data_IF_971223240950
#
_entry.id   IF_971223240950
#
_cell.length_a   1.000
_cell.length_b   1.000
_cell.length_c   1.000
_cell.angle_alpha   90.00
_cell.angle_beta   90.00
_cell.angle_gamma   90.00
#
_symmetry.space_group_name_H-M   'P 1'
#
loop_
_entity.id
_entity.type
_entity.pdbx_description
1 polymer ?
#
# COMPACT_ATOMS: atom_id res chain seq x y z
N UNK A 1 -15.11 9.60 16.05
CA UNK A 1 -15.49 8.71 16.02
C UNK A 1 -13.60 7.91 15.57
N UNK A 2 -13.41 6.83 16.07
CA UNK A 2 -12.41 6.12 15.62
C UNK A 2 -12.38 5.61 14.41
N UNK A 3 -11.36 5.96 13.37
CA UNK A 3 -11.34 5.47 11.84
C UNK A 3 -11.52 4.33 11.78
N UNK A 4 -12.24 3.68 10.61
CA UNK A 4 -11.91 2.81 10.28
C UNK A 4 -11.15 1.85 9.95
N UNK A 5 -10.17 2.35 9.11
CA UNK A 5 -8.68 2.53 8.73
C UNK A 5 -7.80 3.44 8.90
N UNK A 6 -6.53 2.62 9.46
CA UNK A 6 -5.42 3.91 9.60
C UNK A 6 -4.57 3.06 9.08
N UNK A 7 -3.81 4.40 7.51
CA UNK A 7 -2.76 3.52 6.70
C UNK A 7 -1.45 4.24 6.95
N UNK A 8 -0.76 3.01 7.59
CA UNK A 8 0.52 3.87 8.02
C UNK A 8 2.04 3.32 7.13
N UNK A 9 2.61 4.21 6.96
CA UNK A 9 3.98 4.61 6.54
C UNK A 9 4.53 5.95 5.55
N UNK A 10 5.12 5.60 4.67
CA UNK A 10 5.90 6.93 3.45
C UNK A 10 4.54 8.17 2.74
N UNK A 11 4.58 9.30 2.77
CA UNK A 11 4.22 10.12 2.42
C UNK A 11 5.32 10.91 1.49
N UNK A 12 5.22 10.87 0.33
CA UNK A 12 6.95 11.68 -0.58
C UNK A 12 6.06 12.24 -1.49
N UNK A 13 7.63 12.84 -2.19
CA UNK A 13 7.00 13.51 -3.30
C UNK A 13 7.96 12.68 -4.55
N UNK A 14 6.96 12.27 -5.86
CA UNK A 14 8.00 11.95 -6.88
C UNK A 14 8.23 12.84 -7.47
N UNK A 15 9.59 13.01 -7.79
CA UNK A 15 10.04 13.93 -8.50
C UNK A 15 10.16 13.75 -9.90
N UNK A 16 9.88 13.97 -10.81
CA UNK A 16 9.94 13.71 -12.27
C UNK A 16 10.69 14.64 -12.88
N UNK A 17 11.03 14.75 -14.10
CA UNK A 17 11.16 15.70 -14.88
C UNK A 17 10.18 16.56 -15.47
N UNK A 18 8.87 16.48 -15.34
CA UNK A 18 7.61 16.89 -15.98
C UNK A 18 7.05 17.65 -14.82
N UNK A 19 7.81 17.27 -13.17
CA UNK A 19 6.91 18.22 -12.37
C UNK A 19 7.02 16.72 -11.28
N UNK A 20 6.25 17.54 -9.97
CA UNK A 20 6.51 16.54 -9.03
C UNK A 20 5.14 15.93 -8.66
N UNK A 21 4.99 15.01 -8.00
CA UNK A 21 3.39 14.06 -8.00
C UNK A 21 3.39 13.37 -5.94
N UNK A 22 2.40 14.17 -6.12
CA UNK A 22 2.67 13.68 -4.28
C UNK A 22 2.27 12.21 -4.62
N UNK A 23 2.56 10.92 -4.09
CA UNK A 23 2.94 9.63 -3.28
C UNK A 23 3.16 9.02 -2.19
N UNK A 24 3.48 7.95 -2.03
CA UNK A 24 3.51 6.82 -0.89
C UNK A 24 2.12 5.73 -0.78
N UNK A 25 2.59 4.53 -0.95
CA UNK A 25 1.34 3.99 -0.79
C UNK A 25 0.54 3.51 -0.25
N UNK A 26 0.84 3.83 1.47
CA UNK A 26 -0.20 4.21 2.49
C UNK A 26 -0.91 5.09 2.06
N UNK A 27 -0.73 6.40 1.52
CA UNK A 27 -1.24 7.66 1.45
C UNK A 27 -2.12 7.41 0.27
N UNK A 28 -1.87 6.13 -1.10
CA UNK A 28 -2.61 6.71 -1.75
C UNK A 28 -3.67 5.30 -1.47
N UNK A 29 -2.94 4.42 -0.71
CA UNK A 29 -4.21 3.36 -0.20
C UNK A 29 -5.07 4.04 0.56
N UNK A 30 -4.95 5.02 1.46
CA UNK A 30 -6.01 5.87 2.50
C UNK A 30 -6.62 7.05 1.38
N UNK A 31 -6.34 7.75 0.37
CA UNK A 31 -6.82 8.28 -0.34
C UNK A 31 -8.21 7.51 -0.87
N UNK A 32 -7.35 6.33 -1.63
CA UNK A 32 -8.42 5.79 -2.22
C UNK A 32 -9.66 5.37 -1.30
N UNK A 33 -9.60 5.32 -0.30
CA UNK A 33 -10.28 4.30 0.93
C UNK A 33 -11.20 5.37 0.90
N UNK A 34 -11.09 6.70 1.66
CA UNK A 34 -11.68 8.16 1.57
C UNK A 34 -13.16 7.97 0.15
N UNK A 35 -11.93 8.38 -0.52
CA UNK A 35 -12.61 8.28 -1.96
C UNK A 35 -13.99 7.31 -2.11
N UNK A 36 -13.81 5.94 -2.08
CA UNK A 36 -14.98 5.04 -1.61
C UNK A 36 -15.59 4.84 -0.39
N UNK A 37 -15.59 5.76 0.31
CA UNK A 37 -16.49 6.36 1.62
C UNK A 37 -16.52 5.85 2.51
N UNK A 38 -15.19 5.09 2.69
CA UNK A 38 -14.21 4.41 4.10
C UNK A 38 -13.68 5.91 4.92
N UNK A 39 -14.17 5.90 5.90
CA UNK A 39 -13.30 6.61 7.14
C UNK A 39 -11.98 6.43 7.38
N UNK A 40 -10.71 6.63 6.98
CA UNK A 40 -9.54 6.11 6.73
C UNK A 40 -8.40 7.54 7.06
N UNK A 41 -7.23 7.15 7.89
CA UNK A 41 -6.35 8.14 7.96
C UNK A 41 -4.60 8.14 7.89
N UNK A 42 -4.07 9.01 7.41
CA UNK A 42 -2.41 8.34 6.90
C UNK A 42 -1.97 8.74 8.41
N UNK A 43 -1.18 7.78 8.76
CA UNK A 43 -0.14 8.12 10.14
C UNK A 43 0.86 7.60 9.27
N UNK A 44 1.84 9.06 8.82
CA UNK A 44 3.15 9.78 8.68
C UNK A 44 3.66 10.28 8.89
N UNK A 45 4.93 10.65 8.60
CA UNK A 45 5.79 12.10 9.40
C UNK A 45 6.41 12.76 7.97
N UNK A 46 6.28 13.66 8.34
CA UNK A 46 7.35 14.85 7.41
C UNK A 46 7.93 16.04 7.72
N UNK A 47 8.93 16.31 7.24
CA UNK A 47 10.03 17.18 7.74
C UNK A 47 9.23 18.42 7.78
N UNK A 48 9.79 19.54 8.72
CA UNK A 48 9.17 21.16 8.80
C UNK A 48 10.00 21.90 7.82
N UNK A 49 9.96 21.45 6.72
CA UNK A 49 10.24 22.04 5.62
C UNK A 49 9.34 22.12 4.73
N UNK A 50 9.58 23.17 3.42
CA UNK A 50 8.94 23.87 2.37
C UNK A 50 7.71 22.65 1.39
N UNK A 51 8.00 21.34 1.01
CA UNK A 51 7.89 20.39 0.52
C UNK A 51 6.84 18.84 1.75
N UNK A 52 7.54 19.62 2.92
CA UNK A 52 6.28 19.32 3.92
C UNK A 52 5.24 20.21 4.16
N UNK A 53 5.55 21.50 4.30
CA UNK A 53 3.85 22.32 4.10
C UNK A 53 3.36 22.18 2.90
N UNK A 54 3.80 21.68 1.85
CA UNK A 54 3.44 21.38 0.62
C UNK A 54 2.31 20.39 0.45
N UNK A 55 2.89 19.36 1.15
CA UNK A 55 1.94 18.11 1.71
C UNK A 55 0.81 18.42 2.37
N UNK A 56 1.24 19.08 3.60
CA UNK A 56 -0.05 19.49 4.52
C UNK A 56 -0.80 20.31 3.44
N UNK A 57 -0.68 21.30 2.64
CA UNK A 57 -1.82 22.00 1.96
C UNK A 57 -2.54 20.65 0.79
N UNK A 58 -1.66 19.75 0.35
CA UNK A 58 -2.13 18.69 -0.42
C UNK A 58 -3.37 18.22 0.40
N UNK A 59 -2.97 17.78 1.35
CA UNK A 59 -3.82 16.84 2.33
C UNK A 59 -5.24 18.02 2.78
N UNK A 60 -4.72 19.24 2.89
CA UNK A 60 -6.53 20.20 3.16
C UNK A 60 -6.48 20.12 1.95
N UNK A 61 -5.97 20.36 0.89
CA UNK A 61 -7.19 20.54 -0.82
C UNK A 61 -8.03 19.50 -0.84
N UNK A 62 -7.57 18.42 -0.69
CA UNK A 62 -8.09 16.92 -0.74
C UNK A 62 -9.06 16.42 0.24
N UNK A 63 -9.13 17.62 1.45
CA UNK A 63 -10.02 17.13 2.48
C UNK A 63 -9.64 15.82 3.28
N UNK A 64 -8.12 15.51 3.63
CA UNK A 64 -7.47 14.56 4.02
C UNK A 64 -7.21 15.05 5.46
N UNK A 65 -7.70 14.00 6.34
CA UNK A 65 -7.37 14.14 7.67
C UNK A 65 -5.83 14.31 8.10
N UNK A 66 -5.36 15.35 8.97
CA UNK A 66 -3.95 15.50 9.22
C UNK A 66 -3.70 15.07 10.67
N UNK A 67 -4.57 14.21 11.40
CA UNK A 67 -4.48 13.60 12.85
C UNK A 67 -3.44 13.31 13.17
N UNK A 68 -3.08 12.54 12.02
CA UNK A 68 -1.96 11.23 12.56
C UNK A 68 -0.73 11.99 11.18
N UNK A 69 -0.81 13.02 10.88
CA UNK A 69 0.26 13.16 9.97
C UNK A 69 1.59 14.39 10.85
N UNK A 70 2.52 13.69 11.18
CA UNK A 70 3.51 14.21 12.26
C UNK A 70 4.43 15.16 12.00
N UNK A 71 4.93 16.09 12.19
CA UNK A 71 6.09 17.22 11.70
C UNK A 71 7.39 16.66 12.55
N UNK A 72 8.69 16.03 11.68
CA UNK A 72 9.69 15.48 12.38
C UNK A 72 10.87 17.11 12.28
N UNK A 73 11.32 17.57 13.74
CA UNK A 73 12.04 18.19 13.69
C UNK A 73 13.61 18.87 12.81
N UNK A 74 13.36 17.43 12.30
CA UNK A 74 14.85 17.98 11.53
C UNK A 74 15.33 16.73 11.06
N UNK A 75 14.71 16.15 10.47
CA UNK A 75 14.76 15.26 8.98
C UNK A 75 13.86 16.01 8.70
N UNK A 76 14.16 15.58 6.96
CA UNK A 76 13.61 16.48 5.55
C UNK A 76 12.31 15.59 5.56
N UNK A 77 11.31 16.42 4.46
CA UNK A 77 10.41 15.46 3.85
C UNK A 77 10.87 14.59 2.68
N UNK A 78 10.16 13.21 2.52
CA UNK A 78 10.81 12.36 1.62
C UNK A 78 10.62 12.80 0.19
N UNK A 79 11.95 12.81 -0.87
CA UNK A 79 11.77 12.31 -2.03
C UNK A 79 11.66 11.41 -2.72
N UNK A 80 11.20 10.94 -3.59
CA UNK A 80 11.70 9.98 -5.14
C UNK A 80 11.90 10.82 -6.46
N UNK A 81 13.90 10.55 -6.55
CA UNK A 81 14.21 11.10 -7.90
C UNK A 81 14.66 10.41 -8.69
N UNK A 82 14.23 10.82 -9.66
CA UNK A 82 14.31 9.84 -10.81
C UNK A 82 16.10 10.12 -11.74
N UNK A 83 16.84 8.93 -11.65
CA UNK A 83 18.16 9.46 -12.17
C UNK A 83 18.64 8.91 -13.18
N UNK A 84 18.94 9.22 -14.04
CA UNK A 84 19.13 8.31 -15.68
C UNK A 84 20.73 8.05 -15.50
N UNK A 85 20.91 6.77 -16.07
CA UNK A 85 22.10 6.54 -16.53
C UNK A 85 22.67 6.95 -17.63
N UNK A 86 24.01 5.93 -17.61
CA UNK A 86 24.56 7.07 -19.65
C UNK A 86 23.86 6.07 -20.55
N UNK A 87 23.05 5.15 -20.62
CA UNK A 87 22.06 4.46 -21.66
C UNK A 87 20.74 4.83 -21.34
N UNK A 88 20.80 6.24 -20.38
CA UNK A 88 19.34 6.79 -20.20
C UNK A 88 18.11 5.80 -20.08
N UNK A 89 18.63 4.75 -18.59
CA UNK A 89 17.89 3.87 -18.00
C UNK A 89 17.63 4.75 -17.08
N UNK A 90 16.03 4.88 -16.44
CA UNK A 90 15.62 5.25 -15.32
C UNK A 90 16.25 4.60 -13.99
N UNK A 91 16.19 5.53 -12.86
CA UNK A 91 16.70 4.36 -11.86
C UNK A 91 16.13 5.29 -10.42
N UNK A 92 14.96 4.63 -9.66
CA UNK A 92 14.26 5.48 -8.96
C UNK A 92 15.07 5.60 -7.36
N UNK A 93 15.37 6.57 -6.82
CA UNK A 93 16.36 7.17 -5.61
C UNK A 93 15.27 7.18 -4.64
N UNK A 94 15.12 6.47 -3.44
CA UNK A 94 14.22 7.13 -2.20
C UNK A 94 15.49 7.20 -1.62
N UNK A 95 15.13 8.97 -0.85
CA UNK A 95 16.22 9.56 -0.31
C UNK A 95 16.08 8.70 0.90
N UNK A 96 17.39 8.74 2.12
CA UNK A 96 17.26 8.48 3.79
C UNK A 96 18.64 9.09 4.42
N UNK A 97 18.28 9.70 5.29
CA UNK A 97 17.33 9.19 6.11
C UNK A 97 15.90 10.70 5.93
N UNK A 98 14.82 10.10 6.02
CA UNK A 98 13.62 11.32 6.01
C UNK A 98 12.71 11.34 6.94
N UNK A 99 12.16 11.68 6.90
CA UNK A 99 10.85 12.22 8.21
C UNK A 99 10.06 11.06 8.42
N UNK A 100 10.09 10.43 7.71
CA UNK A 100 8.82 9.04 8.07
C UNK A 100 9.96 7.71 8.19
N UNK A 101 11.39 7.85 8.23
CA UNK A 101 11.76 6.81 9.10
C UNK A 101 12.26 7.11 10.55
N UNK A 102 11.43 7.92 11.26
CA UNK A 102 11.18 8.09 12.78
C UNK A 102 9.72 8.20 12.93
N UNK A 103 8.36 7.19 12.86
CA UNK A 103 7.60 7.95 12.61
C UNK A 103 6.93 6.97 14.24
N UNK A 104 6.61 8.29 14.99
CA UNK A 104 6.37 7.87 16.73
C UNK A 104 4.57 8.32 16.44
N UNK A 105 4.27 7.89 17.50
CA UNK A 105 2.97 8.05 17.72
C UNK A 105 2.74 8.41 18.64
N UNK A 106 2.84 9.66 19.39
CA UNK A 106 2.46 10.29 20.72
C UNK A 106 1.07 9.06 21.61
N UNK A 107 1.30 8.35 22.52
CA UNK A 107 -0.40 8.02 23.09
C UNK A 107 -0.77 6.93 22.05
N UNK A 108 0.21 5.91 21.98
CA UNK A 108 -0.27 4.73 21.27
C UNK A 108 -0.71 4.00 21.79
N UNK A 109 -1.14 4.19 23.07
CA UNK A 109 -1.82 3.13 23.86
C UNK A 109 -3.04 3.46 24.20
N UNK A 110 -3.32 4.58 23.42
CA UNK A 110 -5.25 5.31 23.48
C UNK A 110 -5.57 5.00 22.28
N UNK A 111 -4.98 4.87 21.20
CA UNK A 111 -5.17 4.66 19.61
C UNK A 111 -6.17 3.26 19.49
N UNK A 112 -7.41 3.52 19.50
CA UNK A 112 -7.83 2.68 18.95
C UNK A 112 -7.95 2.07 17.50
N UNK A 113 -7.50 0.72 17.01
CA UNK A 113 -7.00 0.53 15.63
C UNK A 113 -7.81 -0.89 15.18
N UNK A 114 -9.01 -0.41 14.43
CA UNK A 114 -9.42 -1.45 14.04
C UNK A 114 -9.52 -2.23 12.48
N UNK A 115 -8.73 -1.11 11.62
CA UNK A 115 -8.01 -1.70 10.83
C UNK A 115 -6.42 -1.46 10.46
N UNK A 116 -5.67 -1.87 10.48
CA UNK A 116 -4.22 -1.19 10.29
C UNK A 116 -3.58 -1.59 8.99
N UNK A 117 -3.53 -1.13 8.04
CA UNK A 117 -2.60 -1.13 6.79
C UNK A 117 -1.21 -0.29 6.82
N UNK A 118 -0.33 -1.48 6.26
CA UNK A 118 1.14 -0.97 6.58
C UNK A 118 1.89 -1.38 5.02
N UNK A 119 3.29 -0.87 4.99
CA UNK A 119 3.57 -1.60 4.06
C UNK A 119 5.40 -1.72 4.61
N UNK A 120 5.84 -2.41 3.56
CA UNK A 120 7.44 -2.91 3.76
C UNK A 120 8.96 -1.77 3.98
N UNK A 121 7.89 -0.84 3.15
CA UNK A 121 9.32 0.42 2.65
C UNK A 121 9.50 1.16 4.30
N UNK A 122 8.67 1.67 4.44
CA UNK A 122 8.23 2.39 5.89
C UNK A 122 9.18 1.89 7.31
N UNK A 123 9.17 0.49 7.05
CA UNK A 123 10.15 -0.25 8.09
C UNK A 123 10.87 -0.88 7.59
N UNK A 124 11.84 -0.42 6.95
CA UNK A 124 13.58 0.14 6.73
C UNK A 124 14.09 0.50 7.40
N UNK A 125 13.20 1.03 8.56
CA UNK A 125 13.89 2.25 9.09
C UNK A 125 13.73 1.19 11.12
N UNK A 126 14.47 0.97 11.89
CA UNK A 126 13.66 0.42 13.10
C UNK A 126 12.97 0.50 14.12
N UNK A 127 13.09 2.56 14.01
CA UNK A 127 12.13 3.15 15.10
C UNK A 127 11.12 2.74 14.31
N UNK A 128 10.28 3.48 13.12
CA UNK A 128 9.29 3.10 12.08
C UNK A 128 8.69 1.50 12.58
N UNK A 129 9.78 1.04 12.07
CA UNK A 129 9.00 -1.10 12.55
C UNK A 129 9.00 -1.07 13.89
N UNK A 130 9.29 -0.65 14.93
CA UNK A 130 9.13 -0.62 16.32
C UNK A 130 7.75 -0.45 16.60
N UNK A 131 7.24 1.20 15.84
CA UNK A 131 6.08 1.46 15.84
C UNK A 131 4.98 0.63 14.98
N UNK A 132 5.44 0.44 14.08
CA UNK A 132 4.53 -0.43 13.38
C UNK A 132 3.82 -1.78 13.97
N UNK A 133 4.66 -2.49 14.46
CA UNK A 133 4.79 -3.87 15.37
C UNK A 133 4.09 -3.65 16.91
N UNK A 134 4.34 -2.35 17.03
CA UNK A 134 3.28 -2.22 18.29
C UNK A 134 1.95 -1.71 17.87
N UNK A 135 1.64 -1.17 16.39
CA UNK A 135 0.04 -1.19 15.60
C UNK A 135 -0.23 -2.60 15.65
N UNK A 136 0.56 -3.04 14.91
CA UNK A 136 0.30 -4.42 14.75
C UNK A 136 -0.41 -4.90 15.78
N UNK A 137 0.28 -5.33 17.17
CA UNK A 137 -0.60 -5.64 18.57
C UNK A 137 -1.39 -5.22 18.88
N UNK A 138 -1.91 -4.51 18.31
CA UNK A 138 -3.25 -3.31 19.02
C UNK A 138 -4.22 -3.66 17.89
N UNK A 139 -4.37 -3.70 16.72
CA UNK A 139 -4.94 -3.59 15.43
C UNK A 139 -6.17 -4.77 15.90
N UNK A 140 -7.64 -4.86 15.77
CA UNK A 140 -8.47 -5.89 15.72
C UNK A 140 -7.96 -6.59 14.60
N UNK A 141 -7.80 -6.01 13.15
CA UNK A 141 -7.57 -6.09 11.72
C UNK A 141 -6.24 -6.05 11.36
N UNK A 142 -5.49 -6.66 10.60
CA UNK A 142 -3.95 -6.24 9.53
C UNK A 142 -3.92 -6.49 8.68
N UNK A 143 -3.83 -5.52 7.60
CA UNK A 143 -3.15 -5.81 6.32
C UNK A 143 -1.99 -5.34 5.94
N UNK A 144 -1.30 -6.12 5.49
CA UNK A 144 0.31 -6.28 5.01
C UNK A 144 0.15 -5.70 3.26
N UNK A 145 0.80 -4.53 2.75
CA UNK A 145 0.97 -4.63 1.49
C UNK A 145 2.47 -5.33 1.68
N UNK A 146 3.15 -5.96 1.22
CA UNK A 146 4.53 -6.48 0.59
C UNK A 146 5.14 -5.58 0.22
N UNK A 147 4.91 -5.04 -1.44
CA UNK A 147 5.59 -4.00 -1.81
C UNK A 147 7.03 -3.13 -1.58
N UNK A 148 7.56 -4.49 -2.26
CA UNK A 148 9.07 -4.67 -1.99
C UNK A 148 9.95 -3.19 -2.97
N UNK A 149 10.31 -3.12 -2.14
CA UNK A 149 11.73 -1.69 -2.89
C UNK A 149 13.07 -1.99 -2.14
N UNK A 150 13.47 -2.35 -3.65
CA UNK A 150 15.06 -2.48 -3.63
C UNK A 150 15.87 -1.84 -2.85
N UNK A 151 16.98 -1.22 -2.33
CA UNK A 151 17.28 -2.70 -1.68
C UNK A 151 16.73 -2.87 0.01
N UNK A 152 15.94 -2.43 0.50
CA UNK A 152 14.66 -1.53 1.11
C UNK A 152 14.38 -3.03 2.20
N UNK A 153 14.93 -4.14 1.68
CA UNK A 153 14.38 -5.12 2.47
C UNK A 153 15.17 -6.43 2.99
N UNK A 154 14.58 -7.48 3.90
CA UNK A 154 15.32 -8.40 3.82
C UNK A 154 14.39 -9.69 4.00
N UNK A 155 14.88 -11.26 3.48
CA UNK A 155 13.89 -12.20 3.82
C UNK A 155 13.54 -11.54 5.95
N UNK A 156 14.91 -11.89 6.59
CA UNK A 156 14.16 -11.69 8.15
C UNK A 156 13.00 -10.70 8.27
N UNK A 157 13.32 -9.56 7.47
CA UNK A 157 12.45 -7.93 8.11
C UNK A 157 10.89 -8.41 7.28
N UNK A 158 10.85 -9.14 6.35
CA UNK A 158 9.08 -9.54 5.84
C UNK A 158 8.65 -10.34 6.44
N UNK A 159 9.55 -11.08 7.16
CA UNK A 159 9.19 -12.53 7.82
C UNK A 159 8.54 -12.27 9.31
N UNK A 160 9.32 -11.01 9.78
CA UNK A 160 9.06 -10.36 11.26
C UNK A 160 7.82 -9.58 10.59
N UNK A 161 7.50 -8.91 10.29
CA UNK A 161 6.21 -8.21 9.26
C UNK A 161 4.98 -9.66 8.69
N UNK A 162 4.95 -10.37 8.28
CA UNK A 162 4.55 -11.29 7.67
C UNK A 162 3.56 -12.27 8.38
N UNK A 163 4.41 -12.94 9.90
CA UNK A 163 3.93 -13.14 10.52
C UNK A 163 2.70 -13.44 11.55
N UNK A 164 1.00 -13.39 11.75
CA UNK A 164 0.09 -13.40 11.95
C UNK A 164 -0.81 -12.08 11.65
N UNK A 165 -0.51 -11.80 10.61
CA UNK A 165 -1.39 -10.75 9.73
C UNK A 165 -2.41 -11.46 9.15
N UNK A 166 -3.75 -10.90 9.15
CA UNK A 166 -5.17 -11.18 8.72
C UNK A 166 -4.98 -11.14 7.15
N UNK A 167 -4.61 -9.79 6.28
CA UNK A 167 -4.54 -9.74 5.24
C UNK A 167 -3.23 -9.92 4.32
N UNK A 168 -2.81 -10.16 3.25
CA UNK A 168 -1.64 -10.14 2.79
C UNK A 168 -1.82 -9.78 0.97
N UNK A 169 -1.21 -8.24 0.73
CA UNK A 169 -1.21 -8.50 -0.54
C UNK A 169 -0.05 -8.57 -1.16
N UNK A 170 0.63 -9.38 -2.33
CA UNK A 170 1.29 -8.58 -2.92
C UNK A 170 1.45 -8.73 -4.58
N UNK A 171 2.24 -8.64 -5.49
CA UNK A 171 2.19 -9.36 -6.73
C UNK A 171 2.75 -10.53 -6.77
N UNK A 172 2.55 -11.13 -8.40
CA UNK A 172 3.24 -12.24 -8.94
C UNK A 172 4.82 -12.76 -8.46
N UNK A 173 5.91 -11.54 -8.81
CA UNK A 173 7.03 -11.65 -8.46
C UNK A 173 7.31 -11.33 -7.00
N UNK A 174 6.53 -10.46 -6.60
CA UNK A 174 6.66 -10.50 -4.81
C UNK A 174 6.42 -12.20 -4.45
N UNK A 175 5.12 -12.71 -4.60
CA UNK A 175 4.90 -13.83 -4.70
C UNK A 175 5.89 -15.25 -4.64
N UNK A 176 6.14 -14.78 -5.74
CA UNK A 176 7.40 -16.11 -6.50
C UNK A 176 8.75 -15.99 -5.73
N UNK A 177 8.93 -14.48 -5.07
CA UNK A 177 10.05 -14.39 -4.36
C UNK A 177 10.47 -15.00 -2.87
N UNK A 178 8.88 -15.03 -2.40
CA UNK A 178 8.97 -14.79 -1.09
C UNK A 178 8.42 -16.70 -1.00
N UNK A 179 8.11 -17.40 -2.15
CA UNK A 179 7.67 -18.40 -1.78
C UNK A 179 9.28 -19.24 -2.01
N UNK A 180 10.33 -18.92 -2.59
CA UNK A 180 11.34 -19.14 -3.29
C UNK A 180 12.47 -19.57 -1.53
N UNK A 181 12.08 -18.02 -1.04
CA UNK A 181 12.73 -18.68 0.30
C UNK A 181 12.20 -19.35 1.34
N UNK A 182 11.50 -20.14 1.41
CA UNK A 182 11.02 -21.02 2.26
C UNK A 182 10.21 -22.40 1.34
N UNK A 183 9.69 -22.64 0.16
CA UNK A 183 9.71 -23.53 -0.45
C UNK A 183 10.33 -23.37 -1.97
N UNK A 184 11.78 -23.31 -1.87
CA UNK A 184 12.13 -23.60 -2.96
C UNK A 184 11.62 -24.75 -3.67
N UNK A 185 10.85 -24.40 -5.42
CA UNK A 185 10.78 -25.87 -6.24
C UNK A 185 9.40 -25.91 -6.30
N UNK A 186 8.33 -24.98 -5.50
CA UNK A 186 7.33 -25.03 -5.45
C UNK A 186 6.73 -23.93 -6.37
N UNK A 187 5.95 -24.05 -7.58
CA UNK A 187 5.79 -23.40 -8.51
C UNK A 187 3.92 -23.45 -8.76
N UNK A 188 3.60 -22.17 -9.54
CA UNK A 188 2.46 -21.80 -9.68
C UNK A 188 1.81 -21.37 -8.72
N UNK A 189 1.24 -19.78 -8.85
CA UNK A 189 0.12 -18.99 -7.80
C UNK A 189 -0.27 -19.77 -6.85
N UNK A 190 -1.19 -20.12 -7.22
CA UNK A 190 -2.27 -21.38 -6.05
C UNK A 190 -1.98 -21.95 -5.09
N UNK A 191 -0.74 -22.58 -5.31
CA UNK A 191 0.26 -23.48 -4.70
C UNK A 191 0.97 -23.15 -3.47
N UNK A 192 1.82 -21.64 -4.23
CA UNK A 192 2.79 -20.90 -3.30
C UNK A 192 1.43 -20.13 -2.37
N UNK A 193 0.39 -19.68 -3.02
CA UNK A 193 -0.70 -18.18 -2.21
C UNK A 193 -1.05 -19.75 -0.94
N UNK A 194 -1.05 -20.88 -1.18
CA UNK A 194 -1.66 -21.86 0.14
C UNK A 194 -0.38 -21.99 0.96
N UNK A 195 0.86 -22.40 0.52
CA UNK A 195 1.86 -22.76 1.18
C UNK A 195 2.06 -21.28 2.26
N UNK A 196 2.21 -20.29 1.60
CA UNK A 196 3.08 -19.22 2.16
C UNK A 196 1.80 -18.96 3.74
N UNK A 197 0.21 -18.71 2.97
CA UNK A 197 -0.69 -18.42 4.20
C UNK A 197 -0.49 -19.38 5.21
N UNK A 198 -0.74 -20.63 5.36
CA UNK A 198 -0.04 -21.40 5.87
C UNK A 198 0.60 -21.40 6.71
N UNK A 199 2.04 -20.97 6.16
CA UNK A 199 3.12 -20.73 7.04
C UNK A 199 3.10 -19.56 7.73
N UNK A 200 2.82 -18.48 7.95
CA UNK A 200 2.42 -16.95 8.03
C UNK A 200 1.34 -17.19 8.53
N UNK A 201 0.13 -17.87 8.62
CA UNK A 201 -1.48 -17.48 9.53
C UNK A 201 -1.63 -16.65 8.61
N UNK A 202 -1.76 -16.16 7.18
CA UNK A 202 -2.82 -15.44 6.58
C UNK A 202 -4.13 -15.90 6.04
N UNK A 203 -5.17 -15.16 6.82
CA UNK A 203 -6.72 -15.42 6.32
C UNK A 203 -7.30 -15.21 4.90
N UNK A 204 -6.28 -13.92 4.60
CA UNK A 204 -6.68 -13.88 3.46
C UNK A 204 -5.13 -13.58 2.35
N UNK A 205 -5.40 -13.92 1.44
CA UNK A 205 -4.03 -13.42 0.58
C UNK A 205 -4.44 -13.38 -0.84
N UNK A 206 -3.44 -11.94 -1.36
CA UNK A 206 -4.13 -11.47 -2.44
C UNK A 206 -2.87 -11.09 -3.12
N UNK A 207 -3.43 -11.37 -4.53
CA UNK A 207 -2.19 -11.77 -5.48
C UNK A 207 -2.39 -10.76 -6.84
N UNK A 208 -1.93 -9.97 -7.23
CA UNK A 208 -2.02 -9.22 -8.55
C UNK A 208 -1.31 -9.76 -10.02
N UNK A 209 -1.59 -9.64 -11.04
CA UNK A 209 -0.94 -10.32 -11.81
C UNK A 209 -0.25 -9.60 -13.04
N UNK A 210 -0.43 -8.28 -12.65
CA UNK A 210 -0.49 -7.08 -13.69
C UNK A 210 -1.66 -7.33 -15.27
N UNK A 211 -1.44 -7.39 -16.43
CA UNK A 211 -2.53 -7.65 -17.14
C UNK A 211 -3.21 -8.70 -17.44
N UNK A 212 -3.00 -9.52 -16.54
CA UNK A 212 -3.59 -11.11 -16.63
C UNK A 212 -4.91 -11.17 -15.55
N UNK A 213 -4.94 -10.33 -14.56
CA UNK A 213 -5.57 -10.51 -13.62
C UNK A 213 -5.07 -10.12 -11.86
N UNK A 214 -6.12 -10.72 -11.28
CA UNK A 214 -5.75 -11.20 -9.40
C UNK A 214 -6.13 -12.35 -9.16
N UNK A 215 -5.57 -12.88 -8.14
CA UNK A 215 -6.40 -13.78 -7.29
C UNK A 215 -6.50 -13.53 -6.44
N UNK A 216 -7.50 -13.94 -5.22
CA UNK A 216 -7.69 -13.97 -3.90
C UNK A 216 -7.69 -15.54 -2.84
N UNK A 217 -7.13 -15.91 -2.20
CA UNK A 217 -7.09 -17.10 -1.56
C UNK A 217 -7.90 -16.47 -0.07
N UNK A 218 -8.91 -17.09 -0.10
CA UNK A 218 -9.92 -16.24 1.60
C UNK A 218 -10.73 -18.11 1.86
N UNK A 219 -10.89 -18.15 2.98
CA UNK A 219 -11.71 -19.52 3.91
C UNK A 219 -11.01 -20.52 2.59
N UNK A 220 -10.08 -20.33 2.58
CA UNK A 220 -9.27 -21.88 1.63
C UNK A 220 -9.79 -21.90 0.30
N UNK A 221 -10.45 -21.20 -0.44
CA UNK A 221 -11.02 -20.71 -1.60
C UNK A 221 -9.91 -20.20 -2.28
N UNK A 222 -10.03 -19.91 -3.67
CA UNK A 222 -9.31 -19.48 -4.15
C UNK A 222 -10.26 -18.68 -5.38
N UNK A 223 -10.52 -17.35 -5.83
CA UNK A 223 -11.18 -16.65 -6.64
C UNK A 223 -9.93 -15.91 -7.61
N UNK A 224 -10.43 -16.25 -9.37
CA UNK A 224 -9.48 -15.08 -10.26
C UNK A 224 -10.24 -14.34 -11.16
N UNK A 225 -9.58 -12.91 -11.00
CA UNK A 225 -10.62 -12.35 -11.87
C UNK A 225 -9.69 -11.56 -12.90
N UNK A 226 -10.06 -11.92 -14.07
CA UNK A 226 -9.11 -11.12 -15.51
C UNK A 226 -9.09 -9.59 -15.33
N UNK A 227 -8.08 -9.03 -15.57
CA UNK A 227 -7.98 -7.50 -15.36
C UNK A 227 -9.00 -6.64 -16.80
N UNK A 228 -9.21 -5.62 -17.06
CA UNK A 228 -9.97 -4.98 -17.55
C UNK A 228 -9.07 -4.22 -18.15
N UNK A 229 -9.33 -4.62 -19.61
CA UNK A 229 -7.72 -4.04 -20.76
C UNK A 229 -7.93 -1.92 -20.83
N UNK A 230 -7.24 -1.38 -20.53
CA UNK A 230 -7.48 -0.41 -20.81
C UNK A 230 -6.00 0.43 -21.55
N UNK A 231 -5.85 1.50 -22.07
CA UNK A 231 -4.68 2.23 -22.26
C UNK A 231 -3.75 2.35 -21.39
N UNK A 232 -2.86 1.77 -21.14
CA UNK A 232 -2.12 2.69 -20.09
C UNK A 232 -1.40 3.80 -20.47
N UNK A 233 -1.84 4.47 -19.27
CA UNK A 233 -1.09 5.79 -18.82
C UNK A 233 -0.03 6.15 -18.34
N UNK A 234 -0.05 5.55 -17.12
CA UNK A 234 0.64 4.97 -15.84
C UNK A 234 0.59 3.80 -15.03
N UNK A 235 1.33 3.47 -14.57
CA UNK A 235 1.40 2.14 -13.49
C UNK A 235 1.30 2.70 -12.10
N UNK A 236 1.84 3.51 -12.10
CA UNK A 236 2.01 4.19 -10.52
C UNK A 236 0.92 4.25 -9.42
N UNK A 237 0.92 3.49 -8.23
CA UNK A 237 -0.29 4.02 -7.59
C UNK A 237 -1.81 2.68 -8.08
N UNK A 238 -1.61 2.26 -9.04
CA UNK A 238 -2.29 1.39 -9.15
C UNK A 238 -2.31 0.05 -8.47
N UNK A 239 -1.25 -0.80 -7.87
CA UNK A 239 -1.29 -1.56 -6.66
C UNK A 239 -2.18 -1.18 -5.25
N UNK A 240 -1.69 0.30 -5.48
CA UNK A 240 -2.12 0.64 -4.03
C UNK A 240 -3.95 0.95 -4.28
N UNK A 241 -4.19 1.79 -5.28
CA UNK A 241 -5.68 1.16 -5.57
C UNK A 241 -6.40 0.30 -5.86
N UNK A 242 -5.78 -0.83 -6.16
CA UNK A 242 -6.45 -2.07 -6.71
C UNK A 242 -6.57 -2.39 -5.04
N UNK A 243 -5.59 -2.50 -3.67
CA UNK A 243 -5.72 -2.89 -2.37
C UNK A 243 -7.00 -2.34 -2.18
N UNK A 244 -7.11 -0.84 -2.11
CA UNK A 244 -8.20 -0.10 -2.02
C UNK A 244 -9.35 -0.53 -1.92
N UNK A 245 -9.44 -0.73 -3.59
CA UNK A 245 -10.64 -0.85 -4.18
C UNK A 245 -11.49 -2.27 -3.34
N UNK A 246 -10.21 -3.77 -3.24
CA UNK A 246 -10.51 -4.12 -2.24
C UNK A 246 -11.25 -4.40 -0.87
N UNK A 247 -10.40 -3.62 -0.23
CA UNK A 247 -10.58 -3.18 0.93
C UNK A 247 -12.23 -2.84 1.57
N UNK A 248 -12.10 -1.99 0.51
CA UNK A 248 -13.71 -0.93 0.80
C UNK A 248 -14.58 -1.96 0.74
N UNK A 249 -14.38 -2.98 -0.42
CA UNK A 249 -15.56 -3.97 -0.97
C UNK A 249 -15.84 -4.78 0.02
N UNK A 250 -14.64 -5.32 0.73
CA UNK A 250 -14.63 -5.96 1.74
C UNK A 250 -15.26 -5.47 2.61
N UNK A 251 -15.24 -4.45 3.13
CA UNK A 251 -15.54 -3.49 4.46
C UNK A 251 -17.12 -3.59 4.39
N UNK A 252 -17.37 -3.47 2.94
CA UNK A 252 -18.93 -3.66 2.75
C UNK A 252 -19.00 -4.68 2.35
N UNK A 253 -18.43 -5.91 2.92
CA UNK A 253 -19.10 -7.31 2.79
C UNK A 253 -19.49 -7.85 1.50
N UNK A 254 -18.85 -7.28 0.65
CA UNK A 254 -18.70 -8.19 -0.50
C UNK A 254 -17.99 -9.34 -1.05
N UNK A 255 -18.53 -10.51 -1.48
CA UNK A 255 -18.00 -12.08 -1.90
C UNK A 255 -16.34 -11.65 -2.59
N UNK A 256 -15.44 -12.43 -2.04
CA UNK A 256 -14.01 -12.53 -3.01
C UNK A 256 -14.05 -11.67 -4.10
N UNK A 257 -14.93 -12.45 -4.92
CA UNK A 257 -14.82 -12.59 -6.52
C UNK A 257 -15.94 -10.92 -6.73
N UNK A 258 -16.37 -10.69 -5.64
CA UNK A 258 -16.66 -9.05 -6.25
C UNK A 258 -15.72 -7.81 -5.71
N UNK A 259 -15.27 -8.32 -4.62
CA UNK A 259 -14.23 -7.43 -3.99
C UNK A 259 -12.85 -7.55 -5.38
N UNK A 260 -12.48 -8.82 -5.95
CA UNK A 260 -11.44 -8.27 -6.62
C UNK A 260 -12.60 -7.62 -7.98
N UNK A 261 -13.44 -7.93 -8.43
CA UNK A 261 -14.11 -7.30 -9.78
C UNK A 261 -14.05 -5.45 -9.50
N UNK A 262 -14.54 -5.07 -8.31
CA UNK A 262 -14.59 -3.91 -7.72
C UNK A 262 -12.78 -3.08 -7.44
N UNK A 263 -11.81 -4.11 -7.07
CA UNK A 263 -10.45 -3.47 -7.26
C UNK A 263 -9.69 -3.48 -8.53
N UNK A 264 -9.91 -4.29 -9.34
CA UNK A 264 -9.95 -4.31 -11.01
C UNK A 264 -10.26 -2.87 -11.52
N UNK A 265 -11.30 -3.26 -11.34
CA UNK A 265 -12.07 -1.61 -12.12
C UNK A 265 -11.40 -0.24 -11.47
N UNK A 266 -11.06 -0.17 -10.29
CA UNK A 266 -10.09 1.14 -9.64
C UNK A 266 -8.96 1.24 -9.85
N UNK A 267 -8.31 0.38 -9.96
CA UNK A 267 -6.62 0.28 -10.31
C UNK A 267 -6.76 -0.20 -12.35
N UNK A 268 -7.59 -0.39 -12.82
CA UNK A 268 -7.94 0.05 -14.08
C UNK A 268 -8.04 1.52 -14.39
N UNK A 269 -8.87 2.06 -13.73
CA UNK A 269 -9.09 3.36 -14.00
C UNK A 269 -8.48 4.27 -13.49
N UNK A 270 -7.38 4.03 -12.37
CA UNK A 270 -5.80 4.81 -12.21
C UNK A 270 -4.80 4.39 -13.24
N UNK A 271 -4.51 3.11 -13.43
CA UNK A 271 -3.98 2.87 -14.52
C UNK A 271 -4.05 3.95 -16.35
N UNK A 272 -5.01 4.14 -15.96
CA UNK A 272 -5.66 4.85 -17.48
C UNK A 272 -5.34 6.46 -17.29
N UNK A 273 -4.94 7.29 -15.86
CA UNK A 273 -4.32 8.33 -15.82
C UNK A 273 -2.61 8.46 -15.50
N UNK A 274 -2.15 9.55 -15.40
CA UNK A 274 -1.11 9.71 -14.85
C UNK A 274 -0.93 9.98 -13.46
N UNK A 275 -0.55 9.74 -12.35
CA UNK A 275 -0.16 9.35 -11.15
C UNK A 275 -0.98 8.59 -10.39
N UNK A 276 -0.75 8.68 -9.15
CA UNK A 276 -1.70 7.65 -8.13
C UNK A 276 -3.00 8.21 -8.13
N UNK A 277 -3.22 9.94 -8.19
CA UNK A 277 -4.01 10.03 -6.68
C UNK A 277 -4.77 10.60 -7.75
N UNK A 278 -6.82 10.00 -8.16
CA UNK A 278 -7.41 10.89 -9.25
C UNK A 278 -8.69 10.73 -8.05
N UNK A 279 -9.59 12.01 -8.08
CA UNK A 279 -10.90 11.73 -7.79
C UNK A 279 -11.71 10.60 -8.55
N UNK A 280 -12.58 9.73 -7.98
CA UNK A 280 -13.65 8.83 -8.44
C UNK A 280 -14.56 9.17 -7.46
N UNK A 281 -16.05 8.86 -8.00
CA UNK A 281 -17.34 8.82 -6.97
C UNK A 281 -17.34 7.45 -6.80
N UNK A 282 -17.15 7.26 -5.66
CA UNK A 282 -17.22 5.93 -4.88
C UNK A 282 -17.73 4.75 -5.26
N UNK A 283 -18.06 4.48 -6.51
CA UNK A 283 -18.57 3.47 -7.39
C UNK A 283 -17.66 3.87 -9.05
N UNK A 284 -16.63 3.73 -9.54
CA UNK A 284 -15.76 3.15 -10.23
C UNK A 284 -16.80 2.07 -11.48
N UNK A 285 -18.23 2.42 -11.29
CA UNK A 285 -19.02 1.46 -11.98
C UNK A 285 -18.59 1.71 -13.21
N UNK A 286 -17.46 0.28 -13.44
CA UNK A 286 -17.22 0.23 -15.23
C UNK A 286 -18.59 -0.63 -15.55
N UNK A 287 -19.11 -0.02 -16.27
CA UNK A 287 -20.31 -0.56 -16.65
C UNK A 287 -19.77 -2.14 -17.80
N UNK A 288 -19.71 -2.87 -17.01
CA UNK A 288 -19.27 -4.61 -17.29
C UNK A 288 -20.87 -4.95 -17.85
N UNK A 289 -21.29 -4.61 -19.12
CA UNK A 289 -22.22 -5.49 -19.59
C UNK A 289 -21.84 -7.17 -20.27
#
# INVERSE_FOLDING_TARGET
MAADVLCFGEVLWDVLPTGKLLGGAPFNVSFHLQQAGIDSKVISQIGNDPLGGEIRAAFDKWNIPTDYLFMHPSLPTSQVTVELDEQGKATYVIHQPVAWDEIQIPNLQELDINVFVFGSLACRSPKTRETVLACKAKAAYTVFDINLRTPFFSKERIDELAFDVDFVKMNDEELELIADWHFPGEEGIEIQMKALSAHFGWKTCLVTCGADGAYVLENGEIHFVSSVPVKVADTIGSGDAFLAGFLAAKLKRYSGEKCLQKATALAAFITSRKGAIHEHAGSVELDLD
#
